data_IF_953250739608
#
_entry.id   IF_953250739608
#
_cell.length_a   1.000
_cell.length_b   1.000
_cell.length_c   1.000
_cell.angle_alpha   90.00
_cell.angle_beta   90.00
_cell.angle_gamma   90.00
#
_symmetry.space_group_name_H-M   'P 1'
#
loop_
_entity.id
_entity.type
_entity.pdbx_description
1 polymer ?
#
# COMPACT_ATOMS: atom_id res chain seq x y z
N UNK A 1 -5.41 -11.95 -18.73
CA UNK A 1 -5.11 -10.79 -19.64
C UNK A 1 -6.56 -10.22 -19.64
N UNK A 2 -7.83 -10.43 -19.85
CA UNK A 2 -8.97 -9.94 -19.16
C UNK A 2 -8.77 -9.09 -17.81
N UNK A 3 -8.47 -9.97 -16.86
CA UNK A 3 -8.38 -9.70 -15.27
C UNK A 3 -7.47 -8.49 -15.18
N UNK A 4 -6.51 -8.61 -16.23
CA UNK A 4 -5.46 -7.27 -15.91
C UNK A 4 -6.00 -6.01 -16.45
N UNK A 5 -7.02 -6.32 -17.87
CA UNK A 5 -7.50 -4.67 -18.43
C UNK A 5 -8.38 -4.22 -17.53
N UNK A 6 -9.00 -5.51 -16.31
CA UNK A 6 -10.38 -4.66 -15.60
C UNK A 6 -9.32 -4.20 -14.67
N UNK A 7 -8.48 -4.96 -14.12
CA UNK A 7 -7.62 -4.10 -12.91
C UNK A 7 -7.24 -2.60 -13.03
N UNK A 8 -6.51 -2.22 -14.08
CA UNK A 8 -6.10 -1.14 -14.62
C UNK A 8 -6.90 -0.02 -15.12
N UNK A 9 -8.10 -0.74 -15.60
CA UNK A 9 -9.59 -0.16 -15.95
C UNK A 9 -9.89 0.46 -14.53
N UNK A 10 -10.21 -0.32 -13.33
CA UNK A 10 -10.62 0.25 -12.29
C UNK A 10 -9.52 1.28 -11.47
N UNK A 11 -8.34 0.78 -11.19
CA UNK A 11 -7.29 1.72 -11.22
C UNK A 11 -7.54 2.56 -11.68
N UNK A 12 -7.57 3.01 -13.28
CA UNK A 12 -7.55 4.16 -13.88
C UNK A 12 -8.50 5.38 -13.69
N UNK A 13 -9.53 4.41 -13.56
CA UNK A 13 -11.31 4.99 -13.16
C UNK A 13 -11.24 5.49 -11.88
N UNK A 14 -10.74 4.93 -10.66
CA UNK A 14 -11.08 5.45 -9.19
C UNK A 14 -10.12 6.74 -8.93
N UNK A 15 -8.82 6.41 -9.00
CA UNK A 15 -7.85 7.46 -9.10
C UNK A 15 -7.68 8.30 -10.25
N UNK A 16 -7.98 8.61 -11.27
CA UNK A 16 -7.98 9.44 -12.34
C UNK A 16 -9.25 10.52 -12.70
N UNK A 17 -10.02 9.28 -13.30
CA UNK A 17 -11.33 9.59 -13.98
C UNK A 17 -12.63 10.48 -13.22
N UNK A 18 -12.85 9.80 -11.66
CA UNK A 18 -13.50 9.85 -10.48
C UNK A 18 -13.51 11.30 -9.84
N UNK A 19 -12.20 11.01 -9.72
CA UNK A 19 -11.39 12.19 -8.84
C UNK A 19 -11.58 13.52 -9.78
N UNK A 20 -11.42 13.73 -11.10
CA UNK A 20 -11.51 14.48 -12.27
C UNK A 20 -13.49 14.85 -12.13
N UNK A 21 -13.99 13.77 -12.24
CA UNK A 21 -15.64 14.10 -12.26
C UNK A 21 -15.94 15.07 -11.17
N UNK A 22 -15.56 14.87 -9.91
CA UNK A 22 -16.14 15.65 -8.77
C UNK A 22 -15.19 16.49 -7.90
N UNK A 23 -14.47 17.04 -8.46
CA UNK A 23 -13.23 18.81 -8.68
C UNK A 23 -14.27 19.09 -9.64
N UNK A 24 -14.42 18.81 -10.58
CA UNK A 24 -15.25 19.63 -11.82
C UNK A 24 -16.60 19.81 -10.93
N UNK A 25 -17.20 19.24 -10.51
CA UNK A 25 -19.12 19.09 -10.02
C UNK A 25 -18.38 20.20 -9.09
N UNK A 26 -18.08 19.69 -7.98
CA UNK A 26 -17.70 21.12 -6.89
C UNK A 26 -16.92 22.48 -7.50
N UNK A 27 -16.41 22.25 -8.60
CA UNK A 27 -16.32 23.91 -8.68
C UNK A 27 -17.18 24.57 -10.16
N UNK A 28 -18.33 23.91 -10.37
CA UNK A 28 -19.08 24.24 -11.01
C UNK A 28 -20.15 25.69 -9.80
N UNK A 29 -21.46 25.95 -10.50
CA UNK A 29 -22.12 26.55 -10.02
C UNK A 29 -23.27 25.45 -9.34
N UNK A 30 -23.90 25.38 -8.15
CA UNK A 30 -24.62 24.52 -7.63
C UNK A 30 -26.28 24.96 -7.62
N UNK A 31 -27.03 24.51 -7.74
CA UNK A 31 -28.86 25.31 -7.47
C UNK A 31 -28.64 26.19 -6.16
N UNK A 32 -27.67 25.36 -4.86
CA UNK A 32 -27.73 25.24 -3.69
C UNK A 32 -26.76 25.50 -2.86
N UNK A 33 -26.33 26.20 -2.18
CA UNK A 33 -25.41 25.95 -1.21
C UNK A 33 -25.25 24.60 -0.41
N UNK A 34 -26.39 24.28 -0.13
CA UNK A 34 -26.25 22.49 0.65
C UNK A 34 -25.71 21.52 -0.77
N UNK A 35 -26.25 21.32 -1.71
CA UNK A 35 -25.58 21.08 -2.83
C UNK A 35 -24.37 21.06 -2.85
N UNK A 36 -23.87 22.52 -3.12
CA UNK A 36 -22.14 22.62 -3.13
C UNK A 36 -21.62 22.08 -1.95
N UNK A 37 -21.86 21.78 -0.58
CA UNK A 37 -21.47 21.82 0.19
C UNK A 37 -21.58 20.15 0.45
N UNK A 38 -22.34 19.29 -0.22
CA UNK A 38 -22.14 17.67 -0.48
C UNK A 38 -21.34 17.56 -1.23
N UNK A 39 -21.23 18.70 -2.60
CA UNK A 39 -20.05 18.18 -3.26
C UNK A 39 -18.58 18.32 -2.73
N UNK A 40 -18.60 19.53 -1.64
CA UNK A 40 -17.60 19.33 -1.20
C UNK A 40 -17.04 18.07 -0.08
N UNK A 41 -17.71 17.77 1.04
CA UNK A 41 -17.56 16.84 1.45
C UNK A 41 -17.17 15.54 0.81
N UNK A 42 -18.32 15.39 -0.29
CA UNK A 42 -17.87 13.78 -1.21
C UNK A 42 -16.40 14.16 -1.94
N UNK A 43 -15.95 15.51 -2.43
CA UNK A 43 -14.68 15.50 -3.16
C UNK A 43 -13.84 15.25 -1.61
N UNK A 44 -13.72 16.16 -0.32
CA UNK A 44 -12.79 15.94 0.11
C UNK A 44 -12.64 14.61 0.99
N UNK A 45 -13.77 13.85 1.05
CA UNK A 45 -13.84 12.30 1.40
C UNK A 45 -13.08 11.54 1.06
N UNK A 46 -13.31 11.55 -0.55
CA UNK A 46 -13.15 10.48 -1.58
C UNK A 46 -11.35 10.97 -1.67
N UNK A 47 -10.72 12.21 -2.02
CA UNK A 47 -9.71 12.23 -1.77
C UNK A 47 -8.97 11.80 -1.41
N UNK A 48 -9.45 12.40 0.25
CA UNK A 48 -8.70 11.40 1.64
C UNK A 48 -8.26 10.12 1.34
N UNK A 49 -9.55 9.28 0.82
CA UNK A 49 -9.73 8.09 0.72
C UNK A 49 -8.40 7.49 -0.32
N UNK A 50 -8.54 8.34 -1.56
CA UNK A 50 -7.68 8.01 -2.55
C UNK A 50 -6.20 7.92 -1.81
N UNK A 51 -5.51 8.98 -1.60
CA UNK A 51 -4.78 9.54 -1.07
C UNK A 51 -3.64 7.88 0.40
N UNK A 52 -4.88 7.68 0.79
CA UNK A 52 -4.51 6.77 1.71
C UNK A 52 -4.32 5.82 1.52
N UNK A 53 -5.27 5.23 0.57
CA UNK A 53 -5.65 3.94 -0.06
C UNK A 53 -4.87 3.52 -1.23
N UNK A 54 -4.89 4.69 -2.07
CA UNK A 54 -4.32 3.93 -3.51
C UNK A 54 -3.36 3.70 -4.13
N UNK A 55 -3.02 2.66 -4.92
CA UNK A 55 -2.03 2.42 -5.70
C UNK A 55 -1.00 3.41 -5.87
N UNK A 56 -0.38 4.34 -5.74
CA UNK A 56 0.60 5.40 -6.23
C UNK A 56 1.46 5.02 -6.60
N UNK A 57 2.63 3.46 -6.33
CA UNK A 57 3.42 3.49 -6.82
C UNK A 57 3.14 2.79 -8.59
N UNK A 58 1.79 2.36 -8.87
CA UNK A 58 1.32 1.76 -10.28
C UNK A 58 1.54 3.20 -10.82
N UNK A 59 0.52 4.72 -10.59
CA UNK A 59 0.47 5.83 -11.08
C UNK A 59 1.86 6.87 -10.98
N UNK A 60 2.68 6.61 -10.03
CA UNK A 60 3.57 7.43 -9.83
C UNK A 60 2.58 8.11 -8.77
N UNK A 61 4.04 7.71 -7.39
CA UNK A 61 3.61 8.54 -5.73
C UNK A 61 3.66 9.52 -5.82
N UNK A 62 3.59 10.76 -6.62
CA UNK A 62 3.74 11.95 -6.58
C UNK A 62 2.36 12.54 -6.69
N UNK A 63 1.43 11.46 -7.97
CA UNK A 63 0.39 12.18 -8.56
C UNK A 63 -0.62 12.36 -7.48
N UNK A 64 -0.63 12.05 -6.39
CA UNK A 64 -1.43 12.25 -5.19
C UNK A 64 -1.34 13.07 -4.81
N UNK A 65 -0.28 14.65 -5.04
CA UNK A 65 -0.20 15.39 -4.29
C UNK A 65 -0.98 16.53 -5.45
N UNK A 66 -0.93 16.23 -6.86
CA UNK A 66 -1.99 17.24 -7.32
C UNK A 66 -3.15 17.08 -7.00
N UNK A 67 -3.89 15.81 -6.72
CA UNK A 67 -5.46 15.80 -6.13
C UNK A 67 -5.52 16.78 -5.09
N UNK A 68 -4.53 17.27 -4.00
CA UNK A 68 -4.50 18.19 -3.03
C UNK A 68 -4.86 19.37 -3.57
N UNK A 69 -3.71 19.92 -4.65
CA UNK A 69 -3.79 21.28 -5.14
C UNK A 69 -4.95 21.08 -6.38
N UNK A 70 -5.89 20.50 -6.72
CA UNK A 70 -6.67 20.25 -7.66
C UNK A 70 -8.12 20.73 -6.79
N UNK A 71 -7.80 20.07 -5.26
CA UNK A 71 -9.12 20.39 -4.43
C UNK A 71 -8.92 21.56 -3.89
N UNK A 72 -7.91 21.85 -3.65
CA UNK A 72 -7.83 23.54 -3.29
C UNK A 72 -8.41 24.23 -4.23
N UNK A 73 -8.13 24.22 -5.65
CA UNK A 73 -8.58 25.19 -6.67
C UNK A 73 -9.68 24.64 -6.93
N UNK A 74 -10.51 23.55 -6.51
CA UNK A 74 -11.78 23.26 -7.13
C UNK A 74 -13.07 24.12 -5.69
N UNK A 75 -12.74 23.84 -4.54
CA UNK A 75 -12.97 24.77 -3.28
C UNK A 75 -13.24 25.96 -3.65
N UNK A 76 -11.82 26.90 -4.07
CA UNK A 76 -11.67 27.81 -4.40
C UNK A 76 -12.69 28.31 -5.26
N UNK A 77 -12.59 28.11 -6.92
CA UNK A 77 -14.03 28.09 -7.57
C UNK A 77 -15.34 27.91 -7.13
N UNK A 78 -15.51 26.65 -6.52
CA UNK A 78 -16.80 26.62 -5.74
C UNK A 78 -17.43 27.16 -5.26
N UNK A 79 -16.84 28.16 -4.19
CA UNK A 79 -17.00 29.02 -3.37
C UNK A 79 -17.64 30.37 -4.41
N UNK A 80 -16.59 30.76 -5.12
CA UNK A 80 -16.56 32.37 -5.73
C UNK A 80 -18.09 31.94 -6.57
N UNK A 81 -18.23 30.66 -7.17
CA UNK A 81 -19.58 30.53 -7.94
C UNK A 81 -20.96 30.46 -7.02
N UNK A 82 -20.70 29.80 -6.35
CA UNK A 82 -22.05 29.60 -5.16
C UNK A 82 -22.25 30.43 -3.76
N UNK A 83 -21.41 31.50 -3.90
CA UNK A 83 -21.34 32.54 -2.63
C UNK A 83 -22.67 33.23 -2.48
N UNK A 84 -23.95 33.37 -3.94
CA UNK A 84 -24.71 34.07 -3.73
C UNK A 84 -25.85 32.98 -3.84
N UNK A 85 -25.36 31.61 -4.20
CA UNK A 85 -26.66 30.56 -4.32
C UNK A 85 -27.55 30.86 -2.99
N UNK A 86 -28.67 30.45 -2.84
CA UNK A 86 -29.54 29.84 -1.77
C UNK A 86 -29.15 28.75 -1.18
N UNK A 87 -29.57 28.88 0.44
CA UNK A 87 -29.07 27.63 1.04
C UNK A 87 -29.86 26.16 0.77
N UNK A 88 -30.82 26.67 0.90
CA UNK A 88 -32.19 25.27 0.74
C UNK A 88 -33.09 24.74 -0.66
N UNK A 89 -32.69 23.77 -0.96
CA UNK A 89 -33.40 23.51 -2.46
C UNK A 89 -34.72 23.87 -2.43
N UNK A 90 -35.43 24.10 -3.64
CA UNK A 90 -37.10 24.06 -3.76
C UNK A 90 -37.66 22.64 -3.31
N UNK A 91 -38.38 22.09 -2.59
CA UNK A 91 -39.48 21.35 -2.53
C UNK A 91 -39.91 20.26 -3.87
N UNK A 92 -38.66 19.92 -4.21
CA UNK A 92 -39.29 18.89 -5.32
C UNK A 92 -38.01 17.51 -4.67
N UNK A 93 -38.75 16.43 -4.75
CA UNK A 93 -38.42 14.85 -5.04
C UNK A 93 -37.17 14.95 -5.41
N UNK A 94 -36.86 15.18 -7.04
CA UNK A 94 -35.56 14.94 -7.37
C UNK A 94 -34.26 15.27 -7.02
N UNK A 95 -34.69 17.07 -6.11
CA UNK A 95 -33.35 18.08 -5.88
C UNK A 95 -32.89 17.17 -4.46
N UNK A 96 -33.82 16.89 -3.92
CA UNK A 96 -33.67 16.48 -2.42
C UNK A 96 -32.87 14.64 -2.40
N UNK A 97 -33.46 13.90 -3.05
CA UNK A 97 -32.84 12.84 -3.70
C UNK A 97 -31.39 13.01 -3.84
N UNK A 98 -31.06 14.01 -4.58
CA UNK A 98 -29.79 14.54 -4.87
C UNK A 98 -29.10 14.53 -4.15
N UNK A 99 -29.16 15.55 -3.07
CA UNK A 99 -28.91 15.86 -2.01
C UNK A 99 -28.74 15.34 -0.62
N UNK A 100 -29.60 13.68 -0.98
CA UNK A 100 -29.73 12.60 -0.04
C UNK A 100 -28.30 11.96 -0.45
N UNK A 101 -28.63 11.50 -1.76
CA UNK A 101 -27.83 10.80 -2.45
C UNK A 101 -26.15 10.92 -2.31
N UNK A 102 -25.68 12.10 -2.50
CA UNK A 102 -24.37 12.45 -2.12
C UNK A 102 -24.08 12.90 -0.79
N UNK A 103 -24.56 13.23 -0.07
CA UNK A 103 -24.66 12.99 1.50
C UNK A 103 -24.13 11.85 1.83
N UNK A 104 -25.04 10.50 1.70
CA UNK A 104 -25.03 9.29 2.03
C UNK A 104 -23.35 8.88 1.22
N UNK A 105 -23.44 8.93 0.42
CA UNK A 105 -21.82 8.67 -0.68
C UNK A 105 -20.70 9.57 0.13
N UNK A 106 -20.84 10.67 0.53
CA UNK A 106 -19.92 11.67 1.39
C UNK A 106 -19.49 10.43 2.81
N UNK A 107 -20.83 9.89 3.25
CA UNK A 107 -20.96 9.58 4.51
C UNK A 107 -19.67 8.09 4.21
N UNK A 108 -20.52 7.45 3.43
CA UNK A 108 -19.40 5.99 2.96
C UNK A 108 -17.79 6.63 2.42
N UNK A 109 -17.75 7.20 2.11
CA UNK A 109 -16.01 7.58 2.32
C UNK A 109 -15.75 8.31 3.00
N UNK A 110 -16.17 9.25 3.81
CA UNK A 110 -15.48 9.52 5.14
C UNK A 110 -15.26 8.23 6.30
N UNK A 111 -16.42 7.02 6.71
CA UNK A 111 -15.84 6.14 7.21
C UNK A 111 -14.85 5.14 6.62
N UNK A 112 -14.29 5.01 5.46
CA UNK A 112 -13.29 4.28 5.14
C UNK A 112 -12.22 4.91 5.14
N UNK A 113 -12.04 6.34 5.01
CA UNK A 113 -11.06 7.13 5.17
C UNK A 113 -10.68 7.35 6.21
N UNK A 114 -11.54 7.02 7.66
CA UNK A 114 -11.52 7.10 9.09
C UNK A 114 -10.98 5.66 9.44
N UNK A 115 -11.34 4.44 8.75
CA UNK A 115 -11.17 3.34 9.19
C UNK A 115 -9.39 3.26 8.51
N UNK A 116 -8.93 3.89 7.31
CA UNK A 116 -7.84 4.57 7.17
C UNK A 116 -6.66 4.98 8.14
N UNK A 117 -7.16 5.50 8.69
CA UNK A 117 -6.49 6.64 9.86
C UNK A 117 -6.50 5.24 10.87
N UNK A 118 -7.77 4.90 11.50
CA UNK A 118 -7.20 3.78 12.25
C UNK A 118 -5.90 2.50 12.32
N UNK A 119 -6.16 2.33 10.88
CA UNK A 119 -4.93 1.86 10.38
C UNK A 119 -3.38 2.25 10.72
N UNK A 120 -3.13 3.37 11.18
CA UNK A 120 -1.71 4.31 11.33
C UNK A 120 -1.72 3.80 12.74
N UNK A 121 -2.22 3.43 14.05
CA UNK A 121 -2.09 2.91 15.19
C UNK A 121 -2.48 1.30 15.40
N UNK A 122 -1.64 1.14 16.69
CA UNK A 122 -1.46 -0.51 17.34
C UNK A 122 -1.38 -0.06 18.75
N UNK A 123 -1.88 -1.38 19.41
CA UNK A 123 -2.12 -1.22 20.64
C UNK A 123 -1.39 -2.25 21.42
N UNK A 124 -0.46 -3.55 20.54
CA UNK A 124 0.45 -4.29 21.22
C UNK A 124 1.72 -3.95 21.15
N UNK A 125 2.78 -4.68 21.85
CA UNK A 125 4.43 -4.15 22.02
C UNK A 125 4.49 -3.95 20.90
N UNK A 126 5.29 -3.29 20.53
CA UNK A 126 5.68 -3.46 19.02
C UNK A 126 7.40 -4.09 18.94
N UNK A 127 8.02 -5.09 18.25
CA UNK A 127 8.82 -5.41 17.65
C UNK A 127 10.12 -4.60 16.96
N UNK A 128 10.83 -4.01 17.18
CA UNK A 128 11.71 -2.91 16.55
C UNK A 128 12.67 -3.55 15.96
N UNK A 129 12.94 -3.56 14.27
CA UNK A 129 13.66 -3.88 13.41
C UNK A 129 14.42 -2.70 13.02
N UNK A 130 15.44 -3.06 12.04
CA UNK A 130 16.43 -2.55 11.57
C UNK A 130 15.92 -2.60 9.85
N UNK A 131 15.81 -1.99 9.04
CA UNK A 131 15.28 -1.72 7.48
C UNK A 131 16.14 -2.39 6.93
N UNK A 132 15.44 -3.71 6.12
CA UNK A 132 16.49 -4.68 5.91
C UNK A 132 16.57 -4.28 4.41
N UNK A 133 16.72 -3.18 3.88
CA UNK A 133 16.77 -3.08 2.45
C UNK A 133 17.96 -1.50 2.44
N UNK A 134 18.64 -1.02 1.69
CA UNK A 134 19.95 -0.04 1.37
C UNK A 134 19.79 0.58 -0.04
N UNK A 135 19.97 1.41 -0.19
CA UNK A 135 20.51 2.31 -1.19
C UNK A 135 19.44 2.53 -1.99
N UNK A 136 18.19 2.99 -1.34
CA UNK A 136 16.91 3.38 -2.40
C UNK A 136 15.78 4.22 -1.34
N UNK A 137 14.52 3.74 -2.21
CA UNK A 137 13.06 4.75 -2.05
C UNK A 137 12.42 4.06 -2.15
N UNK A 138 11.57 3.43 -0.59
CA UNK A 138 10.87 2.19 -0.64
C UNK A 138 9.49 2.30 -0.03
N UNK A 139 8.71 1.99 -0.51
CA UNK A 139 7.02 2.67 -0.41
C UNK A 139 6.23 1.46 -0.29
N UNK A 140 5.46 1.46 0.80
CA UNK A 140 5.06 0.35 1.96
C UNK A 140 3.26 0.83 0.79
N UNK A 141 3.72 -0.50 0.12
CA UNK A 141 2.37 -0.97 -0.78
C UNK A 141 1.12 -1.64 0.11
N UNK A 142 1.16 -2.28 1.40
CA UNK A 142 0.42 -3.11 2.11
C UNK A 142 1.01 -2.93 3.26
N UNK A 143 0.15 -2.33 4.70
CA UNK A 143 0.83 -2.15 5.98
C UNK A 143 -0.52 -1.05 6.71
N UNK A 144 -0.12 -1.29 7.97
CA UNK A 144 -0.81 -0.64 9.21
C UNK A 144 -1.68 -1.59 9.65
N UNK A 145 -2.45 -1.40 10.51
CA UNK A 145 -3.34 -2.28 11.18
C UNK A 145 -5.13 -2.80 11.07
N UNK A 146 -5.29 -1.90 9.66
CA UNK A 146 -6.63 -2.48 9.64
C UNK A 146 -6.76 -2.50 8.07
N UNK A 147 -7.72 -3.33 7.94
CA UNK A 147 -7.81 -4.37 6.50
C UNK A 147 -8.12 -2.97 5.31
N UNK A 148 -8.56 -1.79 5.29
CA UNK A 148 -8.66 -0.74 4.44
C UNK A 148 -7.30 -0.42 4.00
N UNK A 149 -5.70 -0.82 4.34
CA UNK A 149 -5.19 -0.33 4.63
C UNK A 149 -4.06 -1.42 4.08
N UNK A 150 -4.36 -3.01 4.81
CA UNK A 150 -3.07 -3.68 5.09
C UNK A 150 -4.49 -4.86 4.57
N UNK A 151 -4.53 -5.43 3.82
CA UNK A 151 -5.31 -6.82 3.65
C UNK A 151 -5.01 -7.95 4.35
N UNK A 152 -3.31 -8.01 5.02
CA UNK A 152 -2.79 -9.20 5.97
C UNK A 152 -3.39 -9.19 6.98
N UNK A 153 -3.99 -7.71 7.56
CA UNK A 153 -4.93 -8.01 8.32
C UNK A 153 -6.09 -8.81 8.95
N UNK A 154 -6.75 -9.08 8.17
CA UNK A 154 -7.80 -10.62 7.98
C UNK A 154 -6.77 -11.38 8.29
N UNK A 155 -5.97 -12.02 8.27
CA UNK A 155 -4.87 -13.06 8.55
C UNK A 155 -3.71 -13.36 9.94
N UNK A 156 -4.75 -13.51 10.78
CA UNK A 156 -4.10 -13.32 12.84
C UNK A 156 -2.58 -13.13 12.28
N UNK A 157 -1.41 -14.24 12.08
CA UNK A 157 -0.35 -14.20 11.75
C UNK A 157 0.62 -13.13 11.28
N UNK A 158 -0.47 -12.80 10.63
CA UNK A 158 0.33 -11.52 8.94
C UNK A 158 -0.55 -10.17 9.55
N UNK A 159 -1.47 -10.11 10.37
CA UNK A 159 -2.13 -8.73 10.50
C UNK A 159 -1.21 -7.86 10.44
N UNK A 160 0.06 -7.43 10.86
CA UNK A 160 0.61 -6.50 10.71
C UNK A 160 2.07 -6.78 9.59
N UNK A 161 1.47 -7.78 9.09
CA UNK A 161 2.55 -7.84 7.28
C UNK A 161 2.97 -6.26 6.60
N UNK A 162 4.02 -6.45 5.96
CA UNK A 162 4.56 -5.10 5.31
C UNK A 162 4.77 -5.83 4.03
N UNK A 163 3.85 -5.37 2.89
CA UNK A 163 4.82 -5.31 1.65
C UNK A 163 5.09 -4.47 0.83
N UNK A 164 6.84 -4.15 0.77
CA UNK A 164 7.54 -2.98 0.24
C UNK A 164 7.91 -3.14 -1.05
N UNK A 165 7.83 -2.23 -1.76
CA UNK A 165 8.34 -2.18 -3.25
C UNK A 165 9.49 -1.14 -3.01
N UNK A 166 10.25 -0.92 -4.12
CA UNK A 166 11.45 -0.13 -4.30
C UNK A 166 10.54 1.46 -5.65
N UNK A 167 10.75 2.37 -5.72
CA UNK A 167 10.71 3.41 -6.27
C UNK A 167 11.71 3.93 -6.81
N UNK A 168 11.50 4.14 -8.26
CA UNK A 168 12.15 4.68 -9.09
C UNK A 168 11.99 6.32 -8.61
N UNK A 169 12.76 7.68 -8.90
CA UNK A 169 12.81 9.37 -8.81
C UNK A 169 11.40 9.37 -9.13
N UNK A 170 10.43 8.99 -10.25
CA UNK A 170 9.11 9.09 -10.86
C UNK A 170 8.30 9.00 -10.04
N UNK A 171 8.38 8.07 -8.74
CA UNK A 171 7.98 7.37 -7.99
C UNK A 171 6.76 5.91 -8.54
N UNK A 172 7.91 5.50 -9.69
CA UNK A 172 7.22 4.21 -10.11
C UNK A 172 7.91 3.10 -9.77
N UNK A 173 7.17 1.45 -9.06
CA UNK A 173 7.58 0.63 -8.74
C UNK A 173 8.49 0.03 -10.29
N UNK A 174 7.68 0.00 -11.18
CA UNK A 174 8.58 -0.69 -12.47
C UNK A 174 8.31 0.42 -13.32
N UNK A 175 9.34 -0.05 -14.67
CA UNK A 175 9.13 0.55 -16.01
C UNK A 175 8.19 -0.12 -16.81
N UNK A 176 7.43 0.60 -17.09
CA UNK A 176 5.66 -0.02 -17.50
C UNK A 176 4.80 -0.43 -16.53
N UNK A 177 3.71 -0.67 -16.67
CA UNK A 177 2.23 -0.64 -15.71
C UNK A 177 2.37 -2.05 -14.96
N UNK A 178 2.42 -3.03 -16.15
CA UNK A 178 2.48 -4.81 -15.08
C UNK A 178 3.68 -6.06 -16.31
N UNK A 179 4.86 -5.22 -15.97
CA UNK A 179 5.87 -6.17 -17.12
C UNK A 179 5.49 -8.13 -16.28
N UNK A 180 6.09 -8.55 -17.34
CA UNK A 180 6.44 -9.82 -16.90
C UNK A 180 8.26 -10.18 -16.85
N UNK A 181 8.54 -8.93 -17.46
CA UNK A 181 10.33 -8.81 -17.23
C UNK A 181 10.94 -8.80 -15.80
N UNK A 182 11.33 -9.52 -14.68
CA UNK A 182 11.05 -8.81 -13.60
C UNK A 182 12.24 -8.01 -13.02
N UNK A 183 13.07 -7.86 -14.02
CA UNK A 183 14.30 -6.74 -14.33
C UNK A 183 13.85 -5.17 -14.51
N UNK A 184 12.60 -4.96 -14.50
CA UNK A 184 11.77 -4.39 -14.51
C UNK A 184 11.35 -3.53 -13.57
N UNK A 185 11.39 -4.13 -12.02
CA UNK A 185 11.09 -4.05 -11.38
C UNK A 185 11.93 -3.18 -10.25
N UNK A 186 12.20 -2.36 -10.08
CA UNK A 186 13.06 -1.52 -9.11
C UNK A 186 13.82 -2.29 -7.94
N UNK A 187 12.67 -2.78 -7.20
CA UNK A 187 13.08 -3.98 -5.98
C UNK A 187 13.69 -5.24 -6.69
N UNK A 188 13.64 -5.95 -7.86
CA UNK A 188 14.24 -6.88 -8.07
C UNK A 188 15.92 -7.11 -8.11
N UNK A 189 15.42 -8.30 -7.11
CA UNK A 189 17.22 -8.30 -7.13
C UNK A 189 17.81 -7.72 -5.90
N UNK A 190 17.24 -6.97 -4.90
CA UNK A 190 18.16 -6.08 -4.42
C UNK A 190 18.41 -7.12 -2.92
N UNK A 191 19.14 -6.37 -3.00
CA UNK A 191 20.01 -7.38 -1.76
C UNK A 191 19.40 -6.90 -0.18
N UNK A 192 18.39 -8.26 0.62
CA UNK A 192 18.23 -8.76 2.10
C UNK A 192 19.38 -8.62 2.92
N UNK A 193 19.23 -8.30 3.96
CA UNK A 193 19.97 -8.02 5.06
C UNK A 193 18.97 -8.38 6.38
N UNK A 194 19.62 -8.98 7.03
CA UNK A 194 18.96 -9.17 8.46
C UNK A 194 18.28 -8.10 8.91
N UNK A 195 16.93 -8.21 9.67
CA UNK A 195 16.44 -7.14 10.37
C UNK A 195 16.96 -6.71 11.93
N UNK A 196 17.91 -7.95 12.18
CA UNK A 196 18.01 -7.98 13.63
C UNK A 196 19.05 -8.58 14.28
N UNK A 197 19.82 -8.61 14.97
CA UNK A 197 20.81 -9.58 16.01
C UNK A 197 19.65 -10.47 15.89
N UNK A 198 20.20 -12.13 15.61
CA UNK A 198 19.13 -13.28 15.78
C UNK A 198 19.95 -14.62 15.33
N UNK A 199 19.08 -15.73 15.33
CA UNK A 199 19.08 -16.54 14.91
C UNK A 199 18.50 -17.03 13.62
N UNK A 200 18.71 -18.18 12.43
CA UNK A 200 17.77 -18.07 11.76
C UNK A 200 17.20 -19.83 12.20
N UNK A 201 15.93 -19.27 11.94
CA UNK A 201 15.08 -21.00 12.18
C UNK A 201 15.26 -21.40 11.18
N UNK A 202 14.85 -20.88 10.21
CA UNK A 202 14.35 -22.20 9.15
C UNK A 202 14.91 -21.33 7.55
N UNK A 203 14.92 -21.70 6.80
CA UNK A 203 15.24 -21.38 5.48
C UNK A 203 14.25 -22.07 3.97
N UNK A 204 14.44 -21.36 3.42
CA UNK A 204 13.21 -22.46 1.98
C UNK A 204 13.65 -21.70 1.00
N UNK A 205 14.72 -22.85 -0.34
CA UNK A 205 15.06 -22.66 -1.44
C UNK A 205 15.05 -23.12 -2.72
N UNK A 206 14.82 -22.83 -3.77
CA UNK A 206 14.60 -23.67 -5.19
C UNK A 206 13.40 -23.22 -5.89
N UNK A 207 12.52 -22.70 -5.46
CA UNK A 207 11.04 -22.42 -5.97
C UNK A 207 11.34 -21.42 -7.13
N UNK A 208 10.98 -21.43 -8.42
CA UNK A 208 11.07 -20.13 -9.35
C UNK A 208 10.98 -18.76 -9.10
N UNK A 209 10.95 -17.83 -9.53
CA UNK A 209 10.58 -16.97 -9.43
C UNK A 209 9.21 -16.39 -10.47
N UNK A 210 8.05 -16.14 -10.26
CA UNK A 210 6.87 -16.57 -11.36
C UNK A 210 7.26 -15.26 -12.17
N UNK A 211 6.29 -15.53 -12.98
CA UNK A 211 6.35 -13.48 -13.84
C UNK A 211 4.74 -13.50 -13.83
N UNK A 212 4.91 -12.06 -13.37
CA UNK A 212 3.48 -11.55 -12.85
C UNK A 212 2.38 -12.09 -13.62
N UNK A 213 2.15 -12.11 -14.77
CA UNK A 213 0.95 -13.04 -15.99
C UNK A 213 0.17 -14.32 -15.41
N UNK A 214 1.41 -14.94 -14.74
CA UNK A 214 1.23 -16.31 -14.39
C UNK A 214 0.28 -16.48 -12.68
N UNK A 215 0.41 -15.12 -12.04
CA UNK A 215 -0.49 -14.97 -11.08
C UNK A 215 -2.01 -15.74 -10.92
N UNK A 216 -2.64 -15.45 -11.98
CA UNK A 216 -3.86 -15.88 -12.19
C UNK A 216 -4.42 -17.06 -12.27
N UNK A 217 -2.98 -17.86 -12.58
CA UNK A 217 -3.20 -19.18 -12.56
C UNK A 217 -2.89 -20.04 -11.58
N UNK A 218 -2.92 -19.48 -10.52
CA UNK A 218 -2.90 -19.75 -9.07
C UNK A 218 -1.15 -20.09 -8.95
N UNK A 219 -1.26 -20.99 -7.67
CA UNK A 219 0.18 -21.31 -6.98
C UNK A 219 0.51 -22.46 -7.43
N UNK A 220 1.73 -22.94 -7.92
CA UNK A 220 2.02 -24.38 -8.43
C UNK A 220 2.17 -25.32 -7.12
N UNK A 221 1.72 -26.83 -7.38
CA UNK A 221 1.31 -27.70 -6.50
C UNK A 221 2.72 -27.75 -5.68
N UNK A 222 2.91 -27.81 -4.07
CA UNK A 222 4.14 -28.27 -3.49
C UNK A 222 4.31 -26.60 -3.58
N UNK A 223 4.55 -25.80 -3.77
CA UNK A 223 4.92 -24.37 -3.39
C UNK A 223 4.40 -23.72 -2.58
N UNK A 224 4.97 -23.80 -1.29
CA UNK A 224 4.44 -23.09 -0.06
C UNK A 224 3.99 -21.43 -0.78
N UNK A 225 3.13 -20.79 0.27
CA UNK A 225 2.54 -19.78 0.02
C UNK A 225 4.03 -18.18 -0.11
N UNK A 226 5.19 -18.64 1.06
CA UNK A 226 6.02 -17.75 1.51
C UNK A 226 7.17 -17.96 0.30
N UNK A 227 6.87 -18.59 -0.96
CA UNK A 227 7.78 -19.75 -1.87
C UNK A 227 9.46 -19.32 -0.98
N UNK A 228 10.20 -19.16 -1.49
CA UNK A 228 11.40 -18.55 -1.13
C UNK A 228 11.82 -17.61 0.03
N UNK A 229 12.06 -18.41 1.64
CA UNK A 229 12.43 -17.35 2.56
C UNK A 229 13.21 -17.70 3.49
N UNK A 230 13.12 -16.59 4.47
CA UNK A 230 13.98 -16.92 5.66
C UNK A 230 13.46 -16.72 6.97
N UNK A 231 13.90 -17.08 7.76
CA UNK A 231 12.79 -17.21 9.20
C UNK A 231 14.20 -16.78 9.89
N UNK A 232 14.06 -15.52 11.03
CA UNK A 232 15.07 -15.25 12.17
C UNK A 232 14.20 -15.47 13.14
N UNK A 233 14.75 -15.99 14.25
CA UNK A 233 14.39 -15.06 15.75
C UNK A 233 14.93 -13.86 16.36
N UNK A 234 13.95 -13.27 16.28
CA UNK A 234 14.27 -11.64 16.90
C UNK A 234 13.60 -11.24 18.16
N UNK A 235 14.85 -11.33 19.14
CA UNK A 235 14.00 -11.07 20.57
C UNK A 235 13.15 -12.25 21.05
N UNK A 236 12.54 -13.38 20.38
CA UNK A 236 11.30 -14.27 20.86
C UNK A 236 10.49 -14.17 20.26
N UNK A 237 10.77 -13.59 18.85
CA UNK A 237 9.54 -13.19 18.36
C UNK A 237 10.12 -13.83 16.50
N UNK A 238 9.68 -14.48 16.01
CA UNK A 238 9.76 -14.87 14.78
C UNK A 238 9.38 -13.66 13.49
N UNK A 239 10.36 -13.63 12.37
CA UNK A 239 10.19 -12.66 11.82
C UNK A 239 10.66 -13.16 10.37
N UNK A 240 9.46 -13.42 9.49
CA UNK A 240 9.37 -13.85 8.33
C UNK A 240 9.87 -12.75 6.96
N UNK A 241 10.85 -13.62 6.54
CA UNK A 241 11.25 -12.43 5.47
C UNK A 241 10.79 -13.82 3.41
N UNK A 242 9.86 -13.10 3.10
CA UNK A 242 9.40 -14.07 2.03
C UNK A 242 9.34 -13.67 0.18
N UNK A 243 9.15 -14.54 -0.21
CA UNK A 243 9.27 -14.41 -1.62
C UNK A 243 10.21 -14.03 -2.34
N UNK A 244 11.92 -14.72 -1.30
CA UNK A 244 13.08 -14.24 -1.72
C UNK A 244 13.09 -15.41 -3.36
N UNK A 245 14.52 -14.48 -4.23
CA UNK A 245 14.94 -14.80 -4.86
C UNK A 245 15.47 -15.76 -5.00
N UNK A 246 14.74 -17.16 -6.03
CA UNK A 246 15.47 -18.20 -6.37
C UNK A 246 16.94 -18.62 -6.38
N UNK A 247 17.50 -19.17 -4.97
CA UNK A 247 19.08 -19.33 -5.75
C UNK A 247 19.96 -18.36 -4.40
N UNK A 248 19.41 -17.30 -3.90
CA UNK A 248 20.28 -16.00 -3.28
C UNK A 248 19.84 -16.11 -1.97
N UNK A 249 19.26 -17.63 -1.32
CA UNK A 249 19.76 -17.55 0.27
C UNK A 249 21.14 -17.39 0.84
N UNK A 250 21.72 -16.97 1.28
CA UNK A 250 23.13 -16.88 2.33
C UNK A 250 23.14 -17.60 3.59
N UNK A 251 22.31 -18.25 4.09
CA UNK A 251 22.00 -18.26 5.42
C UNK A 251 21.36 -19.71 5.57
N UNK A 252 21.68 -20.33 6.85
CA UNK A 252 21.10 -22.08 6.55
C UNK A 252 20.56 -21.84 8.01
N UNK A 253 19.46 -23.03 8.76
CA UNK A 253 19.34 -22.98 10.42
C UNK A 253 20.38 -23.14 10.73
N UNK A 254 20.45 -22.08 12.08
CA UNK A 254 21.33 -22.62 12.67
C UNK A 254 22.26 -20.69 12.90
N UNK A 255 22.60 -20.79 11.47
CA UNK A 255 23.25 -19.29 11.54
C UNK A 255 22.58 -18.14 12.87
N UNK A 256 23.96 -17.65 13.25
CA UNK A 256 23.76 -16.39 13.59
C UNK A 256 23.79 -15.01 12.90
N UNK A 257 22.91 -13.99 13.01
CA UNK A 257 22.99 -12.99 11.80
C UNK A 257 22.75 -11.58 12.65
N UNK A 258 23.43 -10.58 12.01
CA UNK A 258 22.89 -9.53 12.20
C UNK A 258 22.92 -8.51 11.66
N UNK A 259 22.39 -7.06 11.63
CA UNK A 259 22.10 -5.78 10.16
C UNK A 259 22.77 -5.78 9.75
N UNK A 260 24.06 -6.43 9.54
CA UNK A 260 24.94 -6.19 7.90
C UNK A 260 25.14 -7.53 7.64
N UNK A 261 24.58 -8.86 8.31
CA UNK A 261 24.32 -10.06 7.42
C UNK A 261 23.46 -10.26 6.26
N UNK A 262 24.33 -10.26 4.87
CA UNK A 262 23.83 -10.52 3.75
C UNK A 262 22.64 -11.92 3.76
N UNK A 263 21.29 -11.91 3.64
CA UNK A 263 20.95 -12.88 3.75
C UNK A 263 20.08 -13.63 2.88
N UNK A 264 20.15 -12.68 1.49
CA UNK A 264 19.90 -12.82 0.12
C UNK A 264 18.99 -12.22 -0.59
N UNK A 265 18.10 -11.80 -1.45
CA UNK A 265 17.49 -11.19 -2.45
C UNK A 265 16.20 -11.45 -2.56
N UNK A 266 15.31 -10.17 -2.78
CA UNK A 266 14.09 -9.95 -3.24
C UNK A 266 14.06 -10.91 -4.71
N UNK A 267 12.67 -11.39 -4.78
CA UNK A 267 12.90 -12.39 -6.12
C UNK A 267 11.14 -11.92 -6.20
N UNK A 268 10.29 -13.02 -6.55
CA UNK A 268 9.00 -13.10 -6.96
C UNK A 268 8.45 -14.49 -6.79
N UNK A 269 8.68 -15.65 -5.91
CA UNK A 269 8.56 -16.81 -5.37
C UNK A 269 7.54 -16.88 -4.70
N UNK A 270 6.26 -17.81 -4.60
CA UNK A 270 5.51 -18.16 -4.21
C UNK A 270 4.29 -17.48 -4.55
N UNK A 271 3.33 -16.96 -3.53
CA UNK A 271 2.08 -16.79 -4.13
C UNK A 271 2.21 -15.01 -3.73
N UNK A 272 2.32 -14.11 -4.80
CA UNK A 272 3.15 -12.89 -5.12
C UNK A 272 2.60 -12.33 -6.67
N UNK A 273 2.37 -11.53 -6.57
CA UNK A 273 1.95 -10.89 -8.22
C UNK A 273 2.80 -10.40 -8.89
N UNK A 274 4.04 -9.64 -7.98
CA UNK A 274 4.84 -9.04 -8.32
C UNK A 274 5.91 -8.42 -7.39
N UNK A 275 7.13 -8.96 -8.22
CA UNK A 275 8.09 -8.33 -7.09
C UNK A 275 8.35 -7.07 -5.60
N UNK A 276 8.20 -8.03 -4.34
CA UNK A 276 8.35 -7.24 -3.52
C UNK A 276 9.05 -7.56 -2.30
N UNK A 277 8.92 -7.59 -1.00
CA UNK A 277 9.95 -7.74 0.19
C UNK A 277 8.50 -7.86 0.93
N UNK A 278 8.28 -9.19 1.14
CA UNK A 278 7.11 -9.15 2.47
C UNK A 278 7.84 -9.51 3.57
N UNK A 279 7.39 -8.90 4.58
CA UNK A 279 7.97 -8.78 6.09
C UNK A 279 6.88 -9.13 7.00
N UNK A 280 6.88 -9.88 7.84
CA UNK A 280 6.12 -10.04 9.36
C UNK A 280 6.81 -10.67 9.93
N UNK A 281 6.32 -10.79 11.65
CA UNK A 281 6.79 -10.89 12.59
C UNK A 281 5.42 -11.51 13.29
N UNK A 282 5.78 -12.80 13.89
CA UNK A 282 4.98 -13.31 14.35
C UNK A 282 4.89 -14.12 16.13
N UNK A 283 4.34 -14.03 16.89
CA UNK A 283 4.96 -15.07 18.24
C UNK A 283 3.60 -15.77 18.69
N UNK A 284 3.70 -17.15 18.78
CA UNK A 284 2.43 -18.25 18.91
C UNK A 284 1.51 -18.07 18.03
N UNK A 285 1.82 -17.74 16.94
CA UNK A 285 0.73 -17.84 15.91
C UNK A 285 0.07 -16.44 15.71
N UNK A 286 0.25 -15.34 16.43
CA UNK A 286 -0.31 -14.13 16.41
C UNK A 286 0.91 -13.26 15.74
N UNK A 287 0.45 -12.22 15.00
CA UNK A 287 1.21 -11.05 14.35
C UNK A 287 1.49 -9.91 15.46
N UNK A 288 3.27 -9.51 15.37
CA UNK A 288 3.73 -8.51 16.43
C UNK A 288 3.79 -6.97 15.45
N UNK A 289 3.55 -6.27 15.56
CA UNK A 289 3.38 -4.65 14.85
C UNK A 289 4.97 -4.91 15.42
N UNK A 290 5.64 -4.31 13.53
CA UNK A 290 6.94 -3.94 13.45
C UNK A 290 6.76 -2.53 13.62
N UNK A 291 7.96 -1.67 14.19
CA UNK A 291 8.74 -0.40 14.09
C UNK A 291 9.93 -0.28 13.15
N UNK A 292 10.14 0.69 12.61
CA UNK A 292 11.58 0.78 12.00
C UNK A 292 12.06 2.26 12.57
N UNK A 293 13.26 2.49 13.00
CA UNK A 293 13.37 3.90 14.02
C UNK A 293 12.45 4.32 14.62
N UNK A 294 11.73 3.82 15.15
CA UNK A 294 10.34 4.22 15.77
C UNK A 294 9.23 4.60 15.33
N UNK A 295 9.16 4.10 13.73
CA UNK A 295 7.73 4.36 12.88
C UNK A 295 7.37 2.99 12.81
N UNK A 296 5.95 3.42 13.02
CA UNK A 296 4.92 2.35 12.62
C UNK A 296 4.31 2.36 11.41
N UNK A 297 4.96 1.84 9.96
CA UNK A 297 4.78 1.78 8.85
C UNK A 297 3.42 1.46 8.09
N UNK A 298 2.77 2.33 7.93
CA UNK A 298 1.42 2.01 6.75
C UNK A 298 1.47 2.25 5.81
N UNK A 299 0.31 1.92 4.66
CA UNK A 299 0.37 1.81 3.59
C UNK A 299 0.70 3.25 2.87
N UNK A 300 1.22 3.30 1.61
CA UNK A 300 1.67 4.95 1.45
C UNK A 300 2.74 5.73 2.11
N UNK A 301 3.46 4.89 3.24
CA UNK A 301 4.68 5.47 4.00
C UNK A 301 5.81 5.34 2.93
N UNK A 302 6.75 6.36 2.65
CA UNK A 302 8.07 6.41 2.14
C UNK A 302 9.06 5.64 3.52
N UNK A 303 10.23 5.65 2.83
CA UNK A 303 11.51 5.19 3.65
C UNK A 303 12.58 5.22 2.70
N UNK A 304 13.80 5.89 2.89
CA UNK A 304 14.72 6.20 2.47
C UNK A 304 15.85 5.38 2.81
N UNK A 305 16.91 4.60 2.41
CA UNK A 305 17.48 4.15 3.05
C UNK A 305 18.86 4.60 2.02
N UNK A 306 20.26 4.96 2.83
CA UNK A 306 21.57 5.24 2.36
C UNK A 306 22.19 3.91 2.84
N UNK A 307 23.64 3.75 2.08
CA UNK A 307 24.76 3.16 2.42
C UNK A 307 25.19 3.19 3.76
N UNK A 308 25.11 4.21 4.09
CA UNK A 308 25.60 4.79 5.15
C UNK A 308 25.18 4.31 6.49
N UNK A 309 23.59 3.99 6.88
CA UNK A 309 23.07 3.61 8.15
C UNK A 309 23.46 2.34 8.98
N UNK A 310 24.75 1.97 9.47
CA UNK A 310 25.24 1.22 10.37
C UNK A 310 26.02 2.41 11.12
#
# INVERSE_FOLDING_TARGET
MIALWLQILSLVSLHVLIPIAFLVYLSKASRTKLESLCWLLLSVFYIGFIYLTGSWDWLGYYIRYVWIAGLAFAVYRGYRNNRRAPWWPERSIITWGNVIFLFALSMMFMLITVGSLFGRYYTEEPLELHFPLKNGTYYVAHGGSHPVVNYHNEYQPQQYALDIVKINPWGYRAVGLYPDDLQRYAIYGDRLYSPCQGTVISTVDGFDDRVPSDYANGLPDGTPAAGNHVVIECSGVEVYIAHMKKGSIQVQAGDAVDESSWIGNVGNSGNTSEPHLHLHAEKDGVGVPIIFDGRFLVRNSLIRSSAASF
#
